data_IF_446130320067
#
_entry.id   IF_446130320067
#
_cell.length_a   1.000
_cell.length_b   1.000
_cell.length_c   1.000
_cell.angle_alpha   90.00
_cell.angle_beta   90.00
_cell.angle_gamma   90.00
#
_symmetry.space_group_name_H-M   'P 1'
#
loop_
_entity.id
_entity.type
_entity.pdbx_description
1 polymer ?
#
# COMPACT_ATOMS: atom_id res chain seq x y z
N UNK A 1 -19.25 13.64 -2.93
CA UNK A 1 -17.95 13.16 -2.47
C UNK A 1 -16.75 12.55 -2.82
N UNK A 2 -15.80 13.14 -3.65
CA UNK A 2 -14.70 12.22 -4.12
C UNK A 2 -14.51 11.29 -3.28
N UNK A 3 -14.06 9.74 -4.14
CA UNK A 3 -13.85 8.57 -3.53
C UNK A 3 -12.41 8.51 -3.91
N UNK A 4 -11.52 7.35 -3.20
CA UNK A 4 -10.04 7.01 -3.37
C UNK A 4 -9.83 6.40 -4.57
N UNK A 5 -8.92 6.92 -5.43
CA UNK A 5 -8.18 6.68 -6.65
C UNK A 5 -7.52 5.03 -7.00
N UNK A 6 -7.28 4.71 -5.59
CA UNK A 6 -6.51 3.44 -5.28
C UNK A 6 -6.96 2.37 -5.55
N UNK A 7 -6.25 1.55 -5.99
CA UNK A 7 -6.75 0.18 -6.03
C UNK A 7 -6.39 -0.41 -4.75
N UNK A 8 -7.15 -1.55 -4.12
CA UNK A 8 -7.12 -2.67 -2.60
C UNK A 8 -6.75 -3.84 -3.44
N UNK A 9 -5.64 -4.74 -2.57
CA UNK A 9 -5.14 -5.47 -2.66
C UNK A 9 -5.82 -6.48 -3.52
N UNK A 10 -7.01 -6.81 -3.24
CA UNK A 10 -7.63 -7.35 -4.24
C UNK A 10 -8.18 -6.36 -5.39
N UNK A 11 -7.50 -5.73 -5.87
CA UNK A 11 -7.64 -5.30 -7.71
C UNK A 11 -8.70 -4.60 -7.20
N UNK A 12 -9.56 -4.52 -6.63
CA UNK A 12 -10.83 -3.43 -6.90
C UNK A 12 -10.31 -2.29 -6.31
N UNK A 13 -11.49 -1.15 -6.86
CA UNK A 13 -11.18 0.29 -6.91
C UNK A 13 -11.63 0.70 -5.03
N UNK A 14 -10.95 1.11 -4.73
CA UNK A 14 -10.82 2.15 -3.06
C UNK A 14 -12.51 2.66 -3.34
N UNK A 15 -13.52 2.35 -2.04
CA UNK A 15 -14.60 2.94 -2.11
C UNK A 15 -14.31 3.83 -1.21
N UNK A 16 -13.08 3.79 -0.18
CA UNK A 16 -13.30 5.03 0.72
C UNK A 16 -13.21 6.21 0.19
N UNK A 17 -13.55 6.89 0.89
CA UNK A 17 -13.74 8.80 0.87
C UNK A 17 -12.42 9.48 0.77
N UNK A 18 -11.67 10.47 0.01
CA UNK A 18 -10.85 10.95 0.03
C UNK A 18 -10.37 11.69 0.84
N UNK A 19 -9.07 12.05 1.36
CA UNK A 19 -9.30 13.24 2.47
C UNK A 19 -9.21 14.72 1.77
N UNK A 20 -9.98 15.94 2.38
CA UNK A 20 -9.84 17.39 1.62
C UNK A 20 -8.87 17.46 1.23
N UNK A 21 -8.22 17.53 0.06
CA UNK A 21 -7.23 18.33 -0.74
C UNK A 21 -6.47 17.23 -0.93
N UNK A 22 -6.61 15.94 -1.51
CA UNK A 22 -5.88 15.08 -1.90
C UNK A 22 -6.80 13.99 -2.35
N UNK A 23 -6.21 13.34 -3.76
CA UNK A 23 -6.93 12.14 -4.62
C UNK A 23 -6.87 10.85 -3.98
N UNK A 24 -6.48 10.56 -2.39
CA UNK A 24 -6.01 9.05 -1.77
C UNK A 24 -6.80 9.13 -0.54
N UNK A 25 -7.31 8.24 -0.08
CA UNK A 25 -7.88 8.33 1.44
C UNK A 25 -7.03 7.74 2.24
N UNK A 26 -7.27 8.06 3.64
CA UNK A 26 -6.50 8.02 4.38
C UNK A 26 -5.44 6.40 4.30
N UNK A 27 -5.41 5.07 4.24
CA UNK A 27 -5.57 4.24 4.13
C UNK A 27 -4.55 4.40 2.90
N UNK A 28 -4.73 4.92 1.91
CA UNK A 28 -3.61 5.28 0.24
C UNK A 28 -2.98 6.44 0.30
N UNK A 29 -2.58 7.05 1.06
CA UNK A 29 -1.42 8.30 1.73
C UNK A 29 -0.18 7.77 2.09
N UNK A 30 0.59 7.66 0.58
CA UNK A 30 1.84 7.31 0.71
C UNK A 30 2.34 6.36 1.62
N UNK A 31 4.02 6.38 1.66
CA UNK A 31 4.77 5.17 2.21
C UNK A 31 4.41 5.51 3.98
N UNK A 32 3.72 6.10 4.62
CA UNK A 32 3.59 6.95 6.00
C UNK A 32 2.02 5.70 6.45
N UNK A 33 0.98 5.74 5.20
CA UNK A 33 -0.34 5.27 5.63
C UNK A 33 0.13 3.52 5.38
N UNK A 34 -1.16 2.82 6.66
CA UNK A 34 -1.16 1.53 6.90
C UNK A 34 -1.00 0.89 5.18
N UNK A 35 -1.64 0.79 4.46
CA UNK A 35 -1.17 0.40 3.25
C UNK A 35 0.17 0.35 2.83
N UNK A 36 1.03 1.41 2.40
CA UNK A 36 2.16 1.91 2.22
C UNK A 36 3.23 1.19 3.19
N UNK A 37 2.92 1.21 4.24
CA UNK A 37 3.65 0.39 5.67
C UNK A 37 3.80 -1.13 5.34
N UNK A 38 2.82 -2.02 5.06
CA UNK A 38 2.12 -2.97 4.81
C UNK A 38 2.88 -3.35 3.15
N UNK A 39 2.54 -2.41 2.52
CA UNK A 39 3.51 -2.67 1.32
C UNK A 39 5.23 -2.70 1.60
N UNK A 40 5.58 -1.80 1.72
CA UNK A 40 7.15 -1.64 2.70
C UNK A 40 7.54 -2.84 3.58
N UNK A 41 6.90 -3.22 4.60
CA UNK A 41 7.19 -4.93 5.35
C UNK A 41 6.84 -5.92 3.81
N UNK A 42 6.27 -5.78 3.05
CA UNK A 42 5.87 -7.05 1.88
C UNK A 42 7.38 -7.30 1.16
N UNK A 43 7.62 -6.10 1.08
CA UNK A 43 8.96 -5.96 0.05
C UNK A 43 10.14 -6.58 1.17
N UNK A 44 10.59 -5.67 1.87
CA UNK A 44 11.50 -6.21 3.12
C UNK A 44 11.83 -8.07 2.99
N UNK A 45 10.02 -8.20 3.43
CA UNK A 45 10.16 -10.05 3.53
C UNK A 45 10.53 -10.67 2.54
N UNK A 46 10.25 -10.48 1.17
CA UNK A 46 10.73 -10.74 -0.25
C UNK A 46 11.79 -10.56 -0.79
N UNK A 47 12.97 -9.67 0.38
CA UNK A 47 13.74 -9.08 0.13
C UNK A 47 14.80 -9.71 0.98
N UNK A 48 14.45 -10.52 1.96
CA UNK A 48 14.93 -11.27 3.37
C UNK A 48 15.15 -12.42 2.60
N UNK A 49 13.92 -12.93 2.04
CA UNK A 49 13.13 -14.67 1.45
C UNK A 49 14.73 -14.51 0.79
N UNK A 50 14.74 -13.66 -0.48
CA UNK A 50 16.20 -13.19 -1.55
C UNK A 50 17.05 -13.45 -1.19
N UNK A 51 17.48 -12.77 -0.39
CA UNK A 51 18.87 -12.65 0.48
C UNK A 51 19.12 -13.94 0.63
N UNK A 52 18.46 -14.99 1.52
CA UNK A 52 18.34 -16.45 2.05
C UNK A 52 18.72 -17.15 0.98
N UNK A 53 17.53 -17.45 -0.11
CA UNK A 53 17.92 -18.05 -1.01
C UNK A 53 19.35 -18.31 -1.49
N UNK A 54 20.01 -16.74 -1.79
CA UNK A 54 20.80 -16.53 -2.60
C UNK A 54 22.77 -17.02 -1.61
N UNK A 55 22.11 -17.09 -0.47
CA UNK A 55 23.53 -17.77 0.37
C UNK A 55 23.35 -19.02 0.39
N UNK A 56 22.10 -19.62 -0.11
CA UNK A 56 22.46 -21.29 0.06
C UNK A 56 22.57 -21.87 -1.48
#
# INVERSE_FOLDING_TARGET
MAKCSAKTKTGRPCQRKVVTGTSRCPIHQGPWSAYGVAQRKEKEAKEKKRKIRKKR
#
